data_IF_742114494115
#
_entry.id   IF_742114494115
#
_cell.length_a   1.000
_cell.length_b   1.000
_cell.length_c   1.000
_cell.angle_alpha   90.00
_cell.angle_beta   90.00
_cell.angle_gamma   90.00
#
_symmetry.space_group_name_H-M   'P 1'
#
loop_
_entity.id
_entity.type
_entity.pdbx_description
1 polymer ?
#
# COMPACT_ATOMS: atom_id res chain seq x y z
N UNK A 1 10.63 10.78 -29.29
CA UNK A 1 10.76 10.53 -27.79
C UNK A 1 11.88 9.95 -27.43
N UNK A 2 13.31 10.25 -27.89
CA UNK A 2 14.55 9.61 -27.93
C UNK A 2 14.53 9.54 -26.04
N UNK A 3 14.83 7.83 -25.84
CA UNK A 3 14.87 7.78 -24.75
C UNK A 3 15.64 8.07 -23.83
N UNK A 4 15.26 8.88 -22.92
CA UNK A 4 16.15 9.24 -21.70
C UNK A 4 16.83 8.12 -21.23
N UNK A 5 17.47 7.22 -21.48
CA UNK A 5 18.44 6.56 -20.59
C UNK A 5 18.16 6.93 -19.09
N UNK A 6 16.99 6.29 -18.65
CA UNK A 6 16.46 6.58 -17.25
C UNK A 6 17.36 4.90 -16.73
N UNK A 7 18.74 5.65 -16.74
CA UNK A 7 19.69 5.23 -15.61
C UNK A 7 19.23 4.46 -14.61
N UNK A 8 18.60 3.20 -14.28
CA UNK A 8 18.56 2.48 -13.11
C UNK A 8 19.28 2.53 -12.20
N UNK A 9 20.15 3.29 -12.15
CA UNK A 9 21.92 3.09 -11.25
C UNK A 9 21.63 3.28 -9.90
N UNK A 10 20.25 3.76 -9.17
CA UNK A 10 19.71 4.37 -8.52
C UNK A 10 18.38 4.10 -7.70
N UNK A 11 18.63 2.36 -6.93
CA UNK A 11 17.56 2.48 -6.63
C UNK A 11 17.71 2.49 -4.95
N UNK A 12 16.30 2.92 -4.11
CA UNK A 12 16.26 2.52 -2.79
C UNK A 12 15.79 1.36 -2.35
N UNK A 13 15.76 0.54 -1.59
CA UNK A 13 15.21 -0.94 -1.01
C UNK A 13 14.59 -0.88 0.35
N UNK A 14 14.00 -0.90 0.84
CA UNK A 14 13.33 -1.54 2.04
C UNK A 14 13.64 -2.60 2.87
N UNK A 15 14.32 -2.98 3.95
CA UNK A 15 14.76 -4.37 4.03
C UNK A 15 14.22 -4.43 5.83
N UNK A 16 13.53 -5.77 5.71
CA UNK A 16 13.11 -6.47 7.34
C UNK A 16 14.40 -7.24 7.40
N UNK A 17 14.91 -7.03 8.51
CA UNK A 17 15.92 -8.27 8.96
C UNK A 17 14.99 -9.05 9.93
N UNK A 18 14.18 -10.01 9.82
CA UNK A 18 14.12 -11.55 10.73
C UNK A 18 15.36 -12.48 11.01
N UNK A 19 14.91 -12.73 12.53
CA UNK A 19 14.00 -12.55 13.10
C UNK A 19 13.96 -11.28 14.20
N UNK A 20 14.53 -10.51 13.63
CA UNK A 20 14.67 -9.55 14.39
C UNK A 20 13.24 -8.56 13.61
N UNK A 21 11.63 -8.63 14.38
CA UNK A 21 10.71 -7.90 13.82
C UNK A 21 10.75 -6.30 14.01
N UNK A 22 11.30 -6.22 14.56
CA UNK A 22 11.88 -4.65 15.05
C UNK A 22 12.91 -3.73 14.76
N UNK A 23 13.58 -4.68 13.62
CA UNK A 23 14.39 -3.80 12.90
C UNK A 23 14.22 -3.97 11.12
N UNK A 24 14.86 -3.07 10.96
CA UNK A 24 14.89 -3.18 9.07
C UNK A 24 15.62 -1.74 8.65
N UNK A 25 15.79 -1.59 7.74
CA UNK A 25 17.07 -0.98 6.83
C UNK A 25 16.63 -0.26 5.45
N UNK A 26 16.97 1.00 5.17
CA UNK A 26 16.84 1.59 3.96
C UNK A 26 17.82 1.51 3.31
N UNK A 27 18.34 0.51 2.14
CA UNK A 27 19.47 0.70 1.48
C UNK A 27 19.76 0.95 0.22
N UNK A 28 20.79 2.72 0.10
CA UNK A 28 20.84 3.10 -1.61
C UNK A 28 21.80 1.65 -1.88
N UNK A 29 21.20 1.45 -3.23
CA UNK A 29 21.71 0.73 -4.36
C UNK A 29 22.55 1.41 -5.27
N UNK A 30 23.21 0.95 -5.71
CA UNK A 30 24.01 1.78 -6.69
C UNK A 30 23.91 1.07 -8.19
N UNK A 31 23.75 -0.33 -7.80
CA UNK A 31 23.32 -1.00 -9.20
C UNK A 31 22.02 -2.22 -8.91
N UNK A 32 21.16 -2.63 -9.85
CA UNK A 32 20.07 -3.26 -9.99
C UNK A 32 20.82 -5.03 -9.98
N UNK A 33 21.90 -5.05 -10.59
CA UNK A 33 22.65 -6.20 -11.01
C UNK A 33 22.42 -7.12 -9.57
N UNK A 34 22.40 -8.74 -9.96
CA UNK A 34 22.79 -9.63 -8.85
C UNK A 34 23.38 -9.86 -8.51
N UNK A 35 24.21 -10.01 -7.21
CA UNK A 35 25.30 -9.99 -6.52
C UNK A 35 25.24 -9.95 -4.80
N UNK A 36 26.19 -9.60 -4.29
CA UNK A 36 26.12 -8.89 -2.43
C UNK A 36 25.78 -7.58 -2.68
N UNK A 37 24.65 -7.03 -1.72
CA UNK A 37 23.94 -6.01 -1.18
C UNK A 37 25.56 -5.57 0.00
N UNK A 38 25.56 -4.28 0.12
CA UNK A 38 26.13 -3.56 1.04
C UNK A 38 25.21 -2.82 1.89
N UNK A 39 25.83 -2.89 3.21
CA UNK A 39 24.66 -2.08 4.08
C UNK A 39 25.43 -0.67 4.50
N UNK A 40 26.55 -0.49 3.82
CA UNK A 40 27.53 0.54 4.44
C UNK A 40 27.07 1.93 4.46
N UNK A 41 25.75 2.05 3.62
CA UNK A 41 25.53 3.50 3.72
C UNK A 41 23.92 3.26 3.97
N UNK A 42 23.46 1.90 4.37
CA UNK A 42 22.32 1.76 4.70
C UNK A 42 22.18 2.66 5.98
N UNK A 43 20.84 2.68 6.54
CA UNK A 43 19.52 3.99 7.58
C UNK A 43 18.62 2.95 8.37
N UNK A 44 19.31 2.63 9.55
CA UNK A 44 18.24 1.83 10.14
C UNK A 44 16.88 2.42 10.76
N UNK A 45 16.53 1.63 10.86
CA UNK A 45 14.86 1.57 10.98
C UNK A 45 14.25 0.65 12.41
N UNK A 46 13.00 0.93 12.90
CA UNK A 46 12.88 0.25 13.94
C UNK A 46 11.86 -1.11 12.63
N UNK A 47 11.53 -0.77 12.02
CA UNK A 47 10.69 -1.81 11.19
C UNK A 47 10.65 -1.92 10.06
N UNK A 48 10.12 -2.72 8.85
CA UNK A 48 10.27 -2.70 7.70
C UNK A 48 9.46 -1.30 6.75
N UNK A 49 10.42 -0.62 6.53
CA UNK A 49 10.07 0.84 6.10
C UNK A 49 9.50 0.37 4.56
N UNK A 50 8.30 1.15 4.33
CA UNK A 50 7.74 1.86 3.50
C UNK A 50 8.13 2.96 2.98
N UNK A 51 9.03 2.78 1.44
CA UNK A 51 9.32 3.83 0.51
C UNK A 51 8.25 4.34 -0.26
N UNK A 52 8.23 5.42 -0.45
CA UNK A 52 7.48 6.26 -1.33
C UNK A 52 8.68 6.96 -2.02
N UNK A 53 8.25 7.69 -3.36
CA UNK A 53 9.19 8.46 -3.69
C UNK A 53 8.71 9.53 -4.61
N UNK A 54 9.20 10.75 -4.90
CA UNK A 54 7.85 12.09 -5.08
C UNK A 54 9.27 12.57 -5.15
N UNK A 55 9.43 12.86 -6.35
CA UNK A 55 10.45 14.03 -7.43
C UNK A 55 11.80 13.32 -7.26
N UNK A 56 13.02 14.09 -6.33
CA UNK A 56 14.34 13.66 -6.34
C UNK A 56 14.39 12.81 -4.14
N UNK A 57 13.04 12.93 -3.73
CA UNK A 57 13.03 12.38 -2.44
C UNK A 57 12.25 11.01 -2.55
N UNK A 58 12.61 10.60 -0.86
CA UNK A 58 12.22 9.38 -0.53
C UNK A 58 11.68 9.75 0.80
N UNK A 59 10.43 9.20 0.40
CA UNK A 59 9.93 9.29 2.04
C UNK A 59 9.57 8.10 2.98
N UNK A 60 10.21 7.78 3.76
CA UNK A 60 10.31 6.38 5.17
C UNK A 60 8.50 6.30 5.39
N UNK A 61 7.80 6.01 5.63
CA UNK A 61 6.53 5.65 6.19
C UNK A 61 6.81 4.43 7.37
N UNK A 62 6.74 4.93 8.09
CA UNK A 62 6.74 3.54 9.28
C UNK A 62 5.70 2.77 9.94
N UNK A 63 4.76 2.88 8.93
CA UNK A 63 3.53 1.92 9.14
C UNK A 63 3.11 1.97 10.42
N UNK A 64 3.27 0.73 11.48
CA UNK A 64 2.80 0.55 12.36
C UNK A 64 3.58 1.07 13.94
N UNK A 65 4.89 1.00 13.19
CA UNK A 65 5.88 1.29 14.81
C UNK A 65 6.24 2.74 14.97
N UNK A 66 5.97 3.65 14.17
CA UNK A 66 6.41 5.19 14.48
C UNK A 66 5.30 5.77 14.07
N UNK A 67 5.43 7.17 14.87
CA UNK A 67 3.99 8.60 14.36
C UNK A 67 4.74 9.65 12.82
N UNK A 68 6.01 9.08 12.85
CA UNK A 68 6.78 10.13 12.21
C UNK A 68 7.56 9.84 10.63
N UNK A 69 7.06 10.60 9.66
CA UNK A 69 7.29 10.28 8.47
C UNK A 69 8.79 10.90 8.03
N UNK A 70 9.75 10.30 7.50
CA UNK A 70 10.85 10.95 7.43
C UNK A 70 11.33 10.98 6.03
N UNK A 71 11.80 12.29 5.39
CA UNK A 71 12.28 12.42 4.04
C UNK A 71 13.79 12.50 3.93
N UNK A 72 14.10 12.07 2.62
CA UNK A 72 15.39 11.83 2.61
C UNK A 72 15.42 12.40 1.02
N UNK A 73 17.22 12.94 0.78
CA UNK A 73 17.51 12.97 -0.20
C UNK A 73 19.12 12.03 -0.59
N UNK A 74 18.59 11.79 -1.76
CA UNK A 74 19.85 10.89 -2.06
C UNK A 74 21.50 11.59 -2.55
N UNK A 75 22.75 11.36 -1.76
CA UNK A 75 23.81 12.21 -1.98
C UNK A 75 24.31 11.70 -2.91
N UNK A 76 25.37 12.08 -3.44
CA UNK A 76 25.97 11.65 -5.04
C UNK A 76 27.07 10.72 -4.60
N UNK A 77 27.62 10.58 -3.12
CA UNK A 77 28.29 9.53 -2.32
C UNK A 77 27.50 8.27 -2.28
N UNK A 78 25.99 8.17 -2.57
CA UNK A 78 25.10 7.59 -2.03
C UNK A 78 24.69 7.12 -1.07
N UNK A 79 24.98 7.81 0.20
CA UNK A 79 24.10 8.19 1.07
C UNK A 79 22.90 9.11 1.28
N UNK A 80 21.82 8.70 2.34
CA UNK A 80 20.66 9.49 2.48
C UNK A 80 20.96 10.34 3.59
N UNK A 81 20.60 11.65 3.03
CA UNK A 81 20.49 12.67 4.12
C UNK A 81 18.96 12.87 4.22
N UNK A 82 18.85 13.09 5.53
CA UNK A 82 17.45 13.49 6.28
C UNK A 82 16.98 14.76 5.67
N UNK A 83 16.03 15.23 5.10
CA UNK A 83 15.45 16.79 4.56
C UNK A 83 14.45 17.21 5.29
N UNK A 84 13.68 16.39 6.03
CA UNK A 84 12.58 16.55 6.88
C UNK A 84 12.36 15.79 7.59
N UNK A 85 11.12 16.16 8.53
CA UNK A 85 10.55 15.10 9.52
C UNK A 85 8.96 15.41 9.17
N UNK A 86 7.84 14.76 9.58
CA UNK A 86 6.15 15.02 9.69
C UNK A 86 5.98 14.32 10.79
N UNK A 87 6.16 14.92 12.04
CA UNK A 87 4.83 14.26 13.11
C UNK A 87 3.42 13.97 12.68
N UNK A 88 3.66 12.41 12.71
CA UNK A 88 1.71 12.35 12.96
C UNK A 88 1.14 12.16 14.19
N UNK A 89 1.42 13.14 14.86
CA UNK A 89 0.90 12.75 16.55
C UNK A 89 -0.69 11.87 16.88
N UNK A 90 -0.07 11.00 16.99
CA UNK A 90 -1.02 10.09 17.44
C UNK A 90 -0.95 9.19 18.87
N UNK A 91 -1.60 8.50 19.59
CA UNK A 91 -1.60 8.02 21.10
C UNK A 91 -1.50 6.41 20.56
N UNK A 92 -1.66 5.77 19.00
CA UNK A 92 -1.54 4.65 18.47
C UNK A 92 -0.87 4.62 17.25
N UNK A 93 0.56 4.91 16.72
CA UNK A 93 1.26 5.73 15.88
C UNK A 93 0.89 4.63 14.70
N UNK A 94 0.63 4.88 13.80
CA UNK A 94 0.24 4.26 12.60
C UNK A 94 0.37 5.14 11.35
N UNK A 95 1.13 5.29 10.38
CA UNK A 95 1.07 5.93 8.94
C UNK A 95 1.52 4.71 7.52
N UNK A 96 0.13 5.16 6.81
CA UNK A 96 -0.16 3.67 6.00
C UNK A 96 0.97 4.46 4.77
N UNK A 97 0.12 5.11 4.41
CA UNK A 97 -0.01 5.64 2.68
C UNK A 97 0.57 7.23 2.63
N UNK A 98 0.82 7.35 1.91
CA UNK A 98 1.06 9.07 1.37
C UNK A 98 0.47 9.06 0.12
N UNK A 99 -0.03 10.32 -0.81
CA UNK A 99 -0.41 10.44 -2.15
C UNK A 99 0.21 11.86 -1.95
N UNK A 100 0.95 12.46 -2.56
CA UNK A 100 0.88 13.60 -3.87
C UNK A 100 0.53 14.09 -4.43
N UNK A 101 -0.12 15.60 -3.94
CA UNK A 101 -0.74 15.97 -5.29
C UNK A 101 0.13 17.24 -6.00
N UNK A 102 1.19 17.67 -5.09
CA UNK A 102 1.67 18.64 -5.76
C UNK A 102 3.51 19.25 -4.52
N UNK A 103 4.11 19.82 -5.24
CA UNK A 103 5.31 20.16 -4.51
C UNK A 103 5.19 20.66 -3.16
N UNK A 104 3.72 21.16 -2.79
CA UNK A 104 3.27 22.09 -1.83
C UNK A 104 2.06 21.13 -1.03
N UNK A 105 1.28 20.08 -1.85
CA UNK A 105 0.34 19.39 -0.95
C UNK A 105 0.00 18.16 -0.89
N UNK A 106 0.29 17.47 -0.22
CA UNK A 106 0.35 15.53 -0.22
C UNK A 106 -0.60 15.47 1.20
N UNK A 107 -0.96 13.95 1.01
CA UNK A 107 -1.67 13.46 2.32
C UNK A 107 -1.23 12.52 2.78
N UNK A 108 -1.44 12.00 3.94
CA UNK A 108 -0.77 10.90 4.90
C UNK A 108 -1.85 10.03 5.59
N UNK A 109 -2.23 9.24 5.26
CA UNK A 109 -3.05 8.29 6.11
C UNK A 109 -2.26 7.83 7.54
N UNK A 110 -3.40 8.11 8.36
CA UNK A 110 -3.16 7.60 10.20
C UNK A 110 -4.45 6.91 10.60
N UNK A 111 -4.45 5.19 10.34
CA UNK A 111 -5.04 4.34 10.23
C UNK A 111 -6.28 4.58 11.92
N UNK A 112 -5.31 4.52 12.55
CA UNK A 112 -5.81 4.22 14.38
C UNK A 112 -6.24 5.45 14.41
N UNK A 113 -6.37 6.65 13.81
CA UNK A 113 -6.49 8.35 14.50
C UNK A 113 -8.03 8.55 13.57
N UNK A 114 -7.91 7.49 12.78
CA UNK A 114 -9.45 8.02 11.62
C UNK A 114 -9.11 9.02 11.27
N UNK A 115 -7.83 9.51 10.33
CA UNK A 115 -7.65 10.65 9.89
C UNK A 115 -6.38 10.73 8.40
N UNK A 116 -6.83 11.71 7.74
CA UNK A 116 -6.13 12.28 6.66
C UNK A 116 -5.33 13.12 6.63
N UNK A 117 -3.73 13.54 7.21
CA UNK A 117 -2.95 14.31 7.55
C UNK A 117 -2.50 15.05 6.09
N UNK A 118 -2.64 16.55 6.18
CA UNK A 118 -2.61 17.08 4.59
C UNK A 118 -1.74 17.95 5.38
N UNK A 119 -0.45 18.03 4.02
CA UNK A 119 1.22 18.09 4.44
C UNK A 119 1.65 19.09 3.32
N UNK A 120 2.81 19.86 3.11
CA UNK A 120 3.62 20.60 2.51
C UNK A 120 5.02 19.61 2.12
N UNK A 121 4.82 18.64 1.01
CA UNK A 121 5.76 17.47 1.46
C UNK A 121 7.72 17.97 0.99
N UNK A 122 7.49 19.54 0.33
CA UNK A 122 8.84 20.19 0.41
C UNK A 122 9.03 20.83 2.16
N UNK A 123 8.16 21.36 2.14
CA UNK A 123 9.05 21.70 3.62
C UNK A 123 8.30 20.31 5.08
N UNK A 124 7.79 19.54 4.85
CA UNK A 124 7.52 18.75 5.82
C UNK A 124 7.16 19.08 6.99
N UNK A 125 5.96 20.18 6.32
CA UNK A 125 4.87 20.70 7.41
C UNK A 125 3.42 20.65 7.06
N UNK A 126 2.87 20.16 8.34
CA UNK A 126 0.97 20.20 8.52
C UNK A 126 0.79 20.85 8.13
N UNK A 127 -0.22 20.98 7.61
CA UNK A 127 -1.48 22.28 6.60
C UNK A 127 -2.76 21.91 7.40
N UNK A 128 -3.08 20.80 7.34
CA UNK A 128 -4.21 20.53 7.74
C UNK A 128 -4.76 19.05 7.59
N UNK A 129 -6.05 18.69 8.69
CA UNK A 129 -6.39 17.40 8.43
C UNK A 129 -8.16 16.71 8.14
N UNK A 130 -7.94 16.21 7.85
CA UNK A 130 -9.56 15.69 7.41
C UNK A 130 -9.99 14.37 8.59
N UNK A 131 -10.97 14.97 9.57
CA UNK A 131 -11.05 13.69 10.24
C UNK A 131 -12.30 12.89 9.80
N UNK A 132 -12.21 11.51 9.15
CA UNK A 132 -12.82 10.66 8.79
C UNK A 132 -13.63 9.51 9.97
N UNK A 133 -13.54 9.82 11.27
CA UNK A 133 -13.83 9.41 12.55
C UNK A 133 -15.46 9.95 12.49
N UNK A 134 -16.20 9.20 11.54
CA UNK A 134 -17.62 9.66 11.27
C UNK A 134 -18.72 8.69 11.17
N UNK A 135 -19.41 8.14 11.69
CA UNK A 135 -20.92 7.26 11.37
C UNK A 135 -21.40 6.75 9.27
N UNK A 136 -21.03 8.27 9.10
CA UNK A 136 -21.40 8.33 7.67
C UNK A 136 -20.05 7.85 6.53
N UNK A 137 -18.93 7.67 7.09
CA UNK A 137 -17.81 7.11 6.81
C UNK A 137 -17.14 5.92 7.02
N UNK A 138 -17.89 5.59 8.12
CA UNK A 138 -17.60 3.86 8.34
C UNK A 138 -18.74 2.62 7.96
N UNK A 139 -18.62 1.75 7.82
CA UNK A 139 -19.52 0.58 7.66
C UNK A 139 -20.50 0.60 8.97
N UNK A 140 -21.57 0.40 8.26
CA UNK A 140 -22.85 0.22 9.54
C UNK A 140 -23.34 1.27 10.72
N UNK A 141 -22.54 2.09 10.06
CA UNK A 141 -22.49 3.68 10.98
C UNK A 141 -21.11 3.65 12.00
N UNK A 142 -20.29 2.59 11.82
CA UNK A 142 -18.63 2.89 12.94
C UNK A 142 -17.81 4.13 12.19
N UNK A 143 -17.71 4.63 13.24
CA UNK A 143 -16.87 5.69 13.39
C UNK A 143 -15.59 5.50 12.96
N UNK A 144 -14.81 4.53 12.93
CA UNK A 144 -13.40 3.84 12.48
C UNK A 144 -13.41 2.78 10.97
N UNK A 145 -13.63 4.10 10.14
CA UNK A 145 -13.21 3.70 8.59
C UNK A 145 -11.68 3.03 9.20
N UNK A 146 -10.31 3.43 9.72
CA UNK A 146 -9.23 3.21 9.37
C UNK A 146 -9.08 3.42 8.03
N UNK A 147 -8.12 4.13 7.71
CA UNK A 147 -8.01 5.05 6.31
C UNK A 147 -6.54 4.62 6.04
N UNK A 148 -5.96 3.80 5.23
CA UNK A 148 -4.90 2.45 4.55
C UNK A 148 -4.37 3.37 3.55
N UNK A 149 -4.59 2.92 2.40
CA UNK A 149 -3.60 3.20 0.95
C UNK A 149 -4.80 4.60 0.74
N UNK A 150 -3.70 5.02 -0.29
CA UNK A 150 -4.49 6.42 -0.78
C UNK A 150 -4.07 6.83 -2.60
N UNK A 151 -4.75 7.04 -3.26
CA UNK A 151 -3.84 7.30 -4.83
C UNK A 151 -5.52 8.29 -4.76
N UNK A 152 -4.78 9.27 -6.02
CA UNK A 152 -5.33 10.16 -6.41
C UNK A 152 -5.66 9.83 -8.19
N UNK A 153 -6.90 10.32 -8.32
CA UNK A 153 -7.58 10.30 -9.72
C UNK A 153 -8.80 10.89 -10.16
N UNK A 154 -8.25 12.21 -10.96
CA UNK A 154 -9.12 12.58 -11.78
C UNK A 154 -10.17 13.90 -10.71
N UNK A 155 -8.90 14.66 -9.79
CA UNK A 155 -9.16 15.57 -8.30
C UNK A 155 -9.93 14.85 -7.29
N UNK A 156 -9.63 13.27 -7.39
CA UNK A 156 -10.47 12.74 -6.31
C UNK A 156 -9.47 12.14 -5.27
N UNK A 157 -9.07 11.90 -4.23
CA UNK A 157 -8.30 11.33 -3.33
C UNK A 157 -9.27 10.06 -3.45
N UNK A 158 -9.03 8.57 -3.33
CA UNK A 158 -9.29 7.35 -3.53
C UNK A 158 -8.89 7.31 -1.81
N UNK A 159 -9.44 6.66 -0.82
CA UNK A 159 -8.82 5.90 0.31
C UNK A 159 -9.80 4.28 0.75
N UNK A 160 -8.54 3.45 0.83
CA UNK A 160 -9.18 2.47 0.98
C UNK A 160 -8.87 2.29 2.39
N UNK A 161 -10.37 1.77 3.22
CA UNK A 161 -10.61 1.48 4.71
C UNK A 161 -10.49 0.46 5.01
N UNK A 162 -9.69 0.15 6.30
CA UNK A 162 -9.68 -1.02 6.96
C UNK A 162 -10.65 -1.71 7.40
N UNK A 163 -11.34 -0.94 8.15
CA UNK A 163 -12.58 -1.05 8.92
C UNK A 163 -12.35 -2.28 10.22
N UNK A 164 -11.13 -2.02 10.80
CA UNK A 164 -10.77 -2.71 11.42
C UNK A 164 -11.69 -3.41 12.87
N UNK A 165 -12.13 -4.87 12.90
CA UNK A 165 -12.83 -5.06 14.34
C UNK A 165 -11.20 -5.54 15.05
N UNK A 166 -10.34 -6.00 14.50
CA UNK A 166 -9.08 -5.88 15.52
C UNK A 166 -8.12 -6.65 13.95
N UNK A 167 -7.40 -5.44 14.10
CA UNK A 167 -6.12 -5.56 13.04
C UNK A 167 -5.17 -6.59 13.62
N UNK A 168 -5.06 -7.51 12.48
CA UNK A 168 -5.06 -7.44 10.87
C UNK A 168 -6.51 -8.28 10.22
N UNK A 169 -8.00 -8.25 11.56
CA UNK A 169 -9.31 -8.64 10.50
C UNK A 169 -9.96 -7.42 10.55
N UNK A 170 -10.71 -7.08 9.22
CA UNK A 170 -11.38 -6.32 8.63
C UNK A 170 -12.65 -6.91 8.39
N UNK A 171 -13.63 -5.93 8.46
CA UNK A 171 -14.85 -6.59 8.43
C UNK A 171 -14.86 -6.96 7.39
N UNK A 172 -16.43 -7.77 6.06
CA UNK A 172 -16.13 -7.81 5.41
C UNK A 172 -16.52 -7.32 4.25
N UNK A 173 -15.97 -7.01 3.03
CA UNK A 173 -15.99 -6.15 1.82
C UNK A 173 -15.04 -5.43 1.87
N UNK A 174 -14.95 -4.84 0.79
CA UNK A 174 -14.03 -3.71 0.09
C UNK A 174 -14.53 -2.38 0.47
N UNK A 175 -14.16 -1.58 0.93
CA UNK A 175 -14.51 0.23 1.57
C UNK A 175 -13.49 0.89 0.81
N UNK A 176 -14.27 1.71 0.47
CA UNK A 176 -13.27 3.00 -0.26
C UNK A 176 -14.17 4.47 0.13
N UNK A 177 -13.01 4.92 0.43
CA UNK A 177 -13.66 6.68 0.58
C UNK A 177 -13.09 7.75 -0.46
N UNK A 178 -13.99 8.48 -1.10
CA UNK A 178 -13.76 9.27 -2.24
C UNK A 178 -14.07 10.52 -1.36
N UNK A 179 -12.81 11.30 -1.59
CA UNK A 179 -12.37 12.65 -1.01
C UNK A 179 -12.50 13.69 -2.44
N UNK A 180 -12.91 15.19 -2.57
CA UNK A 180 -12.78 15.81 -3.43
C UNK A 180 -11.55 16.95 -3.00
N UNK A 181 -10.04 16.47 -3.92
CA UNK A 181 -8.89 17.31 -3.37
C UNK A 181 -9.16 18.32 -3.08
N UNK A 182 -9.69 19.04 -4.36
CA UNK A 182 -10.09 20.28 -4.47
C UNK A 182 -10.34 21.52 -3.36
N UNK A 183 -11.34 20.63 -2.24
CA UNK A 183 -11.85 20.82 -1.03
C UNK A 183 -11.41 20.17 0.11
N UNK A 184 -11.01 19.32 0.56
CA UNK A 184 -10.72 18.23 1.45
C UNK A 184 -12.03 18.04 2.13
N UNK A 185 -13.00 17.42 1.43
CA UNK A 185 -14.39 17.12 1.48
C UNK A 185 -14.71 15.69 1.32
N UNK A 186 -14.69 15.14 2.32
CA UNK A 186 -15.14 13.77 1.88
C UNK A 186 -16.55 13.82 1.09
N UNK A 187 -16.63 12.90 0.09
CA UNK A 187 -18.23 13.17 -0.51
C UNK A 187 -19.06 12.21 0.21
N UNK A 188 -18.01 10.55 -0.36
CA UNK A 188 -19.32 8.98 -0.06
C UNK A 188 -17.94 8.41 0.33
N UNK A 189 -18.37 7.28 0.61
CA UNK A 189 -17.96 5.69 0.95
C UNK A 189 -18.43 4.77 -0.08
N UNK A 190 -17.80 4.60 -1.18
CA UNK A 190 -18.44 3.34 -2.01
C UNK A 190 -17.97 1.26 -1.00
N UNK A 191 -18.31 0.57 -1.75
CA UNK A 191 -19.04 -0.85 -1.26
C UNK A 191 -18.71 -1.76 -2.10
N UNK A 192 -18.03 -3.22 -1.97
CA UNK A 192 -18.07 -4.22 -2.56
C UNK A 192 -17.99 -5.53 -1.48
N UNK A 193 -19.17 -6.60 -1.83
CA UNK A 193 -19.17 -7.78 -0.96
C UNK A 193 -18.56 -9.04 -1.66
N UNK A 194 -18.02 -8.42 -2.90
CA UNK A 194 -17.76 -9.85 -3.60
C UNK A 194 -15.78 -9.75 -3.53
N UNK A 195 -15.35 -9.16 -2.78
CA UNK A 195 -14.03 -9.61 -2.00
C UNK A 195 -13.45 -8.88 -0.90
N UNK A 196 -13.41 -9.12 -0.05
CA UNK A 196 -12.73 -8.39 1.12
C UNK A 196 -11.21 -7.44 1.50
N UNK A 197 -11.33 -6.35 2.91
CA UNK A 197 -10.48 -5.57 3.11
C UNK A 197 -9.40 -5.07 2.07
N UNK A 198 -10.58 -3.95 1.67
CA UNK A 198 -9.43 -3.17 0.75
C UNK A 198 -8.36 -2.40 1.27
N UNK A 199 -7.34 -2.78 0.04
CA UNK A 199 -6.39 -0.96 -0.07
C UNK A 199 -5.41 -1.29 1.48
N UNK A 200 -4.50 -2.48 1.08
CA UNK A 200 -3.40 -2.52 2.51
C UNK A 200 -2.39 -1.55 2.16
N UNK A 201 -1.55 -0.78 2.80
CA UNK A 201 -0.49 0.49 2.28
C UNK A 201 -0.50 1.00 1.31
N UNK A 202 0.81 0.76 0.51
CA UNK A 202 1.02 1.81 -0.48
C UNK A 202 0.88 1.24 -1.58
N UNK A 203 0.63 -0.30 -1.40
CA UNK A 203 0.62 -0.92 -2.58
C UNK A 203 -0.77 -1.35 -2.90
N UNK A 204 -1.69 -0.68 -1.98
CA UNK A 204 -2.93 -1.45 -2.40
C UNK A 204 -4.02 -1.28 -3.29
N UNK A 205 -3.80 0.34 -3.83
CA UNK A 205 -4.10 0.57 -5.11
C UNK A 205 -3.67 0.97 -6.19
N UNK A 206 -3.61 0.93 -7.29
CA UNK A 206 -2.97 1.37 -9.10
C UNK A 206 -3.82 1.63 -9.98
N UNK A 207 -3.42 2.34 -10.82
CA UNK A 207 -3.87 3.04 -11.93
C UNK A 207 -3.38 2.64 -13.47
N UNK A 208 -4.27 1.69 -14.07
CA UNK A 208 -3.44 1.19 -15.76
C UNK A 208 -3.38 2.41 -16.32
N UNK A 209 -3.26 2.32 -17.79
CA UNK A 209 -3.02 3.18 -18.58
C UNK A 209 -4.09 3.75 -19.11
N UNK A 210 -5.17 2.59 -19.34
CA UNK A 210 -6.35 3.10 -19.56
C UNK A 210 -7.37 4.21 -18.33
N UNK A 211 -6.69 4.49 -17.36
CA UNK A 211 -6.99 5.39 -16.27
C UNK A 211 -8.06 4.99 -15.62
N UNK A 212 -8.31 3.19 -15.81
CA UNK A 212 -8.95 2.00 -14.66
C UNK A 212 -8.18 2.51 -13.24
N UNK A 213 -8.70 2.54 -12.04
CA UNK A 213 -8.37 2.23 -10.70
C UNK A 213 -8.33 0.83 -10.27
N UNK A 214 -7.77 0.25 -9.90
CA UNK A 214 -7.95 -1.20 -9.33
C UNK A 214 -7.53 -1.22 -7.69
N UNK A 215 -8.62 -1.76 -7.17
CA UNK A 215 -8.02 -1.71 -5.73
C UNK A 215 -8.11 -3.54 -5.08
N UNK A 216 -6.89 -3.61 -4.70
CA UNK A 216 -6.31 -4.66 -4.16
C UNK A 216 -7.29 -5.06 -2.98
N UNK A 217 -7.71 -5.84 -2.36
CA UNK A 217 -8.30 -6.77 -1.36
C UNK A 217 -7.57 -7.55 -1.28
N UNK A 218 -7.26 -7.91 0.00
CA UNK A 218 -5.86 -8.77 0.79
C UNK A 218 -6.74 -9.54 1.57
N UNK A 219 -7.97 -9.97 2.08
CA UNK A 219 -8.73 -10.99 2.36
C UNK A 219 -8.40 -11.39 3.94
N UNK A 220 -8.35 -10.05 4.75
CA UNK A 220 -7.49 -10.24 5.92
C UNK A 220 -6.65 -11.25 6.28
N UNK A 221 -5.13 -11.53 5.94
CA UNK A 221 -3.97 -12.37 5.05
C UNK A 221 -4.83 -14.02 5.44
N UNK A 222 -6.28 -14.42 5.08
CA UNK A 222 -6.88 -15.86 4.98
C UNK A 222 -7.05 -15.91 6.41
N UNK A 223 -7.11 -14.96 7.63
CA UNK A 223 -7.46 -15.77 9.39
C UNK A 223 -9.39 -15.45 9.37
N UNK A 224 -9.70 -15.41 8.41
CA UNK A 224 -11.56 -15.02 7.72
C UNK A 224 -11.68 -16.16 6.57
N UNK A 225 -12.35 -17.59 6.73
CA UNK A 225 -12.62 -18.29 6.13
C UNK A 225 -13.47 -18.17 4.64
N UNK A 226 -14.18 -16.79 5.34
CA UNK A 226 -14.97 -16.18 3.94
C UNK A 226 -14.80 -14.80 3.04
N UNK A 227 -13.54 -14.60 3.73
CA UNK A 227 -12.92 -13.23 3.40
C UNK A 227 -12.24 -13.43 2.20
N UNK A 228 -12.46 -12.72 0.72
CA UNK A 228 -11.92 -13.32 -0.48
C UNK A 228 -11.11 -12.21 -1.05
N UNK A 229 -9.68 -12.64 -1.68
CA UNK A 229 -8.70 -11.82 -1.74
C UNK A 229 -8.37 -11.58 -3.38
N UNK A 230 -8.27 -10.22 -3.93
CA UNK A 230 -8.10 -10.20 -5.24
C UNK A 230 -7.89 -8.61 -5.86
N UNK A 231 -8.64 -8.53 -7.10
CA UNK A 231 -9.07 -7.21 -7.27
C UNK A 231 -9.98 -6.46 -8.03
N UNK A 232 -10.73 -5.63 -7.07
CA UNK A 232 -11.73 -5.10 -7.60
C UNK A 232 -11.63 -3.65 -8.82
N UNK A 233 -12.34 -3.53 -9.67
CA UNK A 233 -11.80 -2.07 -10.92
C UNK A 233 -13.15 -0.79 -10.27
N UNK A 234 -12.33 0.38 -10.41
CA UNK A 234 -13.19 1.59 -10.61
C UNK A 234 -13.03 2.34 -12.17
N UNK A 235 -14.01 1.72 -12.37
CA UNK A 235 -13.45 2.60 -14.00
C UNK A 235 -13.33 3.70 -14.45
N UNK A 236 -12.50 4.61 -15.34
CA UNK A 236 -12.10 5.78 -15.42
C UNK A 236 -13.42 6.41 -16.11
N UNK A 237 -13.18 7.71 -14.69
CA UNK A 237 -14.42 8.43 -14.74
C UNK A 237 -15.49 8.02 -13.89
N UNK A 238 -15.75 6.54 -13.19
CA UNK A 238 -16.58 6.53 -12.16
C UNK A 238 -16.24 6.48 -11.10
N UNK A 239 -16.81 6.60 -10.00
CA UNK A 239 -16.82 6.85 -8.96
C UNK A 239 -17.67 5.49 -8.00
N UNK A 240 -18.08 4.38 -8.50
CA UNK A 240 -18.41 3.21 -8.01
C UNK A 240 -17.80 2.19 -8.51
N UNK A 241 -17.53 1.05 -7.94
CA UNK A 241 -16.93 0.00 -8.51
C UNK A 241 -17.59 -0.54 -9.36
N UNK A 242 -17.05 -1.41 -10.23
CA UNK A 242 -17.28 -1.82 -11.73
C UNK A 242 -18.08 -3.17 -11.29
N UNK A 243 -19.34 -3.46 -11.37
CA UNK A 243 -19.68 -4.64 -11.37
C UNK A 243 -19.66 -5.81 -12.26
N UNK A 244 -19.00 -5.34 -12.80
CA UNK A 244 -18.56 -6.55 -14.20
C UNK A 244 -17.36 -6.72 -14.05
N UNK A 245 -16.58 -6.67 -13.24
CA UNK A 245 -14.93 -6.77 -13.49
C UNK A 245 -14.80 -7.01 -11.52
N UNK A 246 -14.46 -8.59 -11.34
CA UNK A 246 -13.76 -9.10 -9.95
C UNK A 246 -12.93 -10.30 -10.34
N UNK A 247 -11.80 -9.76 -9.96
CA UNK A 247 -10.82 -10.92 -10.49
C UNK A 247 -10.44 -11.71 -8.96
N UNK A 248 -10.94 -12.57 -8.53
CA UNK A 248 -11.10 -13.21 -7.40
C UNK A 248 -9.98 -14.28 -7.37
N UNK A 249 -8.89 -13.87 -7.01
CA UNK A 249 -7.60 -15.15 -6.78
C UNK A 249 -7.99 -15.99 -5.84
N UNK A 250 -8.76 -16.10 -4.68
CA UNK A 250 -8.89 -17.27 -3.98
C UNK A 250 -9.90 -18.44 -4.47
N UNK A 251 -10.60 -17.98 -5.27
CA UNK A 251 -11.62 -19.18 -6.05
C UNK A 251 -10.97 -20.15 -7.40
N UNK A 252 -9.34 -19.01 -7.79
CA UNK A 252 -8.48 -19.79 -8.85
C UNK A 252 -8.03 -21.15 -8.55
N UNK A 253 -8.35 -21.65 -9.20
CA UNK A 253 -6.67 -22.84 -9.57
C UNK A 253 -5.79 -22.58 -10.69
N UNK A 254 -4.28 -22.34 -9.69
CA UNK A 254 -3.32 -21.61 -10.22
C UNK A 254 -2.42 -23.16 -10.99
N UNK A 255 -2.32 -22.73 -12.12
CA UNK A 255 -1.58 -24.30 -12.65
C UNK A 255 0.12 -24.33 -12.44
N UNK A 256 0.78 -25.13 -11.89
CA UNK A 256 1.52 -24.85 -11.52
C UNK A 256 1.94 -24.58 -10.10
N UNK A 257 1.27 -24.35 -9.12
CA UNK A 257 1.36 -24.12 -8.17
C UNK A 257 0.97 -25.37 -7.05
N UNK A 258 1.32 -25.70 -6.77
CA UNK A 258 1.44 -27.08 -5.73
C UNK A 258 -0.16 -26.90 -5.02
N UNK A 259 -0.79 -27.61 -4.64
CA UNK A 259 -2.11 -27.67 -3.96
C UNK A 259 -3.31 -26.74 -5.32
N UNK A 260 -2.47 -26.10 -6.05
CA UNK A 260 -3.57 -25.06 -6.96
C UNK A 260 -4.14 -24.31 -6.38
N UNK A 261 -4.08 -23.88 -4.83
CA UNK A 261 -4.93 -22.49 -4.12
C UNK A 261 -3.88 -21.58 -3.64
N UNK A 262 -4.32 -20.11 -3.49
CA UNK A 262 -3.97 -18.89 -3.13
C UNK A 262 -4.50 -18.84 -2.02
N UNK A 263 -4.25 -18.28 -0.98
CA UNK A 263 -5.33 -17.84 0.42
C UNK A 263 -4.97 -15.93 0.62
N UNK A 264 -4.30 -15.38 0.05
CA UNK A 264 -3.94 -13.93 0.49
C UNK A 264 -2.87 -13.21 -0.26
N UNK A 265 -2.39 -12.25 -0.62
CA UNK A 265 -1.45 -11.49 -1.35
C UNK A 265 -0.95 -10.44 -0.44
N UNK A 266 0.17 -10.86 -0.49
CA UNK A 266 1.13 -9.54 0.52
C UNK A 266 1.27 -8.36 -0.59
N UNK A 267 1.94 -8.55 -1.78
CA UNK A 267 2.10 -7.15 -2.20
C UNK A 267 1.89 -7.35 -3.52
N UNK A 268 1.51 -6.36 -4.33
CA UNK A 268 0.80 -6.39 -6.28
C UNK A 268 1.88 -5.35 -6.82
N UNK A 269 2.23 -5.77 -8.00
CA UNK A 269 2.94 -4.21 -8.12
C UNK A 269 2.55 -4.52 -9.97
N UNK A 270 2.09 -3.82 -10.37
CA UNK A 270 1.28 -3.49 -12.08
C UNK A 270 2.86 -2.93 -12.57
N UNK A 271 2.95 -3.68 -13.73
CA UNK A 271 4.22 -3.41 -14.81
C UNK A 271 3.46 -2.67 -16.12
N UNK A 272 2.30 -2.56 -16.20
CA UNK A 272 2.02 -1.67 -17.49
C UNK A 272 1.27 -2.92 -18.26
N UNK A 273 1.01 -2.22 -19.10
CA UNK A 273 0.19 -3.30 -20.45
C UNK A 273 -0.75 -4.53 -20.03
N UNK A 274 -1.35 -4.01 -18.41
CA UNK A 274 -2.32 -5.34 -18.24
C UNK A 274 -1.36 -6.32 -17.10
N UNK A 275 -0.07 -6.06 -17.84
CA UNK A 275 0.94 -7.15 -16.50
C UNK A 275 0.97 -6.30 -15.03
N UNK A 276 0.07 -7.77 -14.10
CA UNK A 276 0.35 -7.42 -12.94
C UNK A 276 1.03 -8.62 -12.31
N UNK A 277 2.12 -8.25 -11.41
CA UNK A 277 2.42 -9.40 -10.09
C UNK A 277 2.47 -9.40 -9.39
N UNK A 278 1.95 -10.78 -8.55
CA UNK A 278 1.15 -10.70 -7.53
C UNK A 278 2.13 -11.66 -6.61
N UNK A 279 2.53 -11.35 -5.05
CA UNK A 279 3.41 -11.99 -4.08
C UNK A 279 1.77 -12.58 -3.51
N UNK A 280 1.76 -13.85 -3.58
CA UNK A 280 0.75 -14.57 -3.08
C UNK A 280 0.90 -15.61 -2.26
N UNK A 281 0.78 -16.01 -0.95
CA UNK A 281 0.82 -16.79 0.12
C UNK A 281 -0.10 -18.25 -0.41
N UNK A 282 1.06 -19.33 -0.32
CA UNK A 282 0.31 -20.67 -0.90
C UNK A 282 0.33 -21.81 0.35
N UNK A 283 -0.71 -21.72 0.91
CA UNK A 283 -0.97 -22.81 2.00
C UNK A 283 -0.58 -24.61 2.34
N UNK A 284 -0.24 -24.76 0.83
CA UNK A 284 0.34 -26.14 0.42
C UNK A 284 1.82 -25.83 0.74
N UNK A 285 2.51 -25.28 0.94
CA UNK A 285 3.54 -25.05 1.46
C UNK A 285 4.13 -24.90 3.22
N UNK A 286 2.94 -24.23 3.55
CA UNK A 286 2.91 -24.61 4.86
C UNK A 286 3.32 -25.22 5.40
N UNK A 287 3.82 -25.82 6.68
CA UNK A 287 3.30 -26.95 7.74
C UNK A 287 2.31 -26.25 8.84
N UNK A 288 1.87 -27.31 9.38
CA UNK A 288 0.83 -27.24 10.34
C UNK A 288 1.05 -26.37 11.25
N UNK A 289 2.32 -25.78 11.61
CA UNK A 289 2.06 -24.72 12.40
C UNK A 289 3.52 -23.84 11.45
N UNK A 290 2.64 -22.54 11.05
CA UNK A 290 3.49 -22.28 9.65
C UNK A 290 4.83 -21.76 10.27
N UNK A 291 6.07 -21.33 9.80
CA UNK A 291 7.22 -20.71 10.56
C UNK A 291 7.28 -20.09 8.92
N UNK A 292 6.62 -18.70 9.25
CA UNK A 292 6.47 -17.77 8.28
C UNK A 292 8.08 -16.61 8.05
N UNK A 293 9.20 -17.29 8.76
CA UNK A 293 10.50 -16.97 8.54
C UNK A 293 11.35 -17.58 7.86
N UNK A 294 11.09 -18.83 8.15
CA UNK A 294 11.74 -20.02 7.50
C UNK A 294 11.48 -20.63 5.99
N UNK A 295 10.42 -20.84 5.84
CA UNK A 295 9.45 -21.66 5.19
C UNK A 295 9.08 -20.57 3.92
N UNK A 296 9.29 -21.28 2.80
CA UNK A 296 9.06 -20.59 1.40
C UNK A 296 8.00 -20.92 1.11
N UNK A 297 7.00 -19.82 1.40
CA UNK A 297 5.48 -20.62 1.30
C UNK A 297 5.19 -19.35 0.08
N UNK A 298 5.58 -18.42 -0.35
CA UNK A 298 4.69 -17.01 -1.46
C UNK A 298 5.18 -17.73 -2.76
N UNK A 299 4.55 -17.70 -3.93
CA UNK A 299 4.76 -17.55 -5.44
C UNK A 299 4.83 -16.06 -5.45
N UNK A 300 5.68 -16.01 -6.54
CA UNK A 300 5.77 -14.36 -7.27
C UNK A 300 4.74 -15.17 -8.87
N UNK A 301 3.36 -14.69 -8.42
CA UNK A 301 2.95 -14.83 -9.98
C UNK A 301 2.53 -13.69 -10.77
N UNK A 302 2.41 -13.79 -12.59
CA UNK A 302 2.04 -13.27 -13.30
C UNK A 302 0.82 -12.94 -13.52
N UNK A 303 -0.19 -11.72 -13.46
CA UNK A 303 -1.42 -12.32 -13.80
C UNK A 303 -1.48 -11.19 -14.85
N UNK A 304 -2.37 -11.40 -16.06
CA UNK A 304 -3.27 -10.65 -16.98
C UNK A 304 -4.52 -9.98 -16.44
N UNK A 305 -4.90 -8.91 -16.11
CA UNK A 305 -5.67 -7.90 -15.31
C UNK A 305 -7.32 -7.92 -16.53
N UNK A 306 -6.67 -7.93 -18.25
CA UNK A 306 -7.71 -8.39 -18.79
C UNK A 306 -8.43 -9.33 -19.60
N UNK A 307 -7.87 -10.10 -18.93
CA UNK A 307 -8.18 -11.85 -19.31
C UNK A 307 -8.24 -12.58 -18.16
N UNK A 308 -8.84 -11.87 -16.92
CA UNK A 308 -9.32 -12.63 -15.41
C UNK A 308 -10.65 -12.84 -15.53
#
# INVERSE_FOLDING_TARGET
>A
LVGSEMCIRDSIVGINMQPQADMGYIVPIQDMKAGTMSFANAVETKITPYLMSYRDWVFYVPGTSEGTIVKYSRQDDGTLKVEGRLEVATAAPMCASIAFVSATKAYASAPNDNKIIIFNPTTMVKTGEINVARPEYGLDGSSTPNPLGLILRDGKLYVGCGEFDQMPICKSGAHVLIIDEATDTPEKIIHDTRLSAASIFDCGMFIDEKGDLYVTCWGSYGYVPDQKFGLLRIKKGATEFDPDYCFNMTDMNVEGVQGGKLQYSISNFYAGNGELYVLAYCPAFASASPDYINEKTNYCLKADLYHC
#
